data_IF_932732959250
#
_entry.id   IF_932732959250
#
_cell.length_a   1.000
_cell.length_b   1.000
_cell.length_c   1.000
_cell.angle_alpha   90.00
_cell.angle_beta   90.00
_cell.angle_gamma   90.00
#
_symmetry.space_group_name_H-M   'P 1'
#
loop_
_entity.id
_entity.type
_entity.pdbx_description
1 polymer ?
#
# COMPACT_ATOMS: atom_id res chain seq x y z
N UNK A 1 6.84 12.51 -10.14
CA UNK A 1 6.85 12.07 -8.82
C UNK A 1 6.29 10.59 -8.90
N UNK A 2 6.83 9.81 -8.25
CA UNK A 2 6.56 8.17 -8.39
C UNK A 2 5.32 7.91 -8.21
N UNK A 3 4.77 6.95 -8.93
CA UNK A 3 3.61 6.60 -8.64
C UNK A 3 3.13 5.05 -7.33
N UNK A 4 3.51 5.56 -6.68
CA UNK A 4 3.44 4.64 -5.17
C UNK A 4 1.89 3.89 -5.54
N UNK A 5 1.35 4.39 -5.50
CA UNK A 5 -0.01 3.78 -5.73
C UNK A 5 0.16 2.40 -6.69
N UNK A 6 0.68 2.77 -7.87
CA UNK A 6 0.51 1.86 -8.69
C UNK A 6 1.89 0.43 -8.08
N UNK A 7 2.45 1.01 -7.58
CA UNK A 7 3.27 0.05 -7.18
C UNK A 7 2.47 -1.08 -6.36
N UNK A 8 1.71 -0.03 -5.48
CA UNK A 8 1.28 -0.78 -4.47
C UNK A 8 0.21 -1.70 -4.44
N UNK A 9 -0.69 -1.06 -5.53
CA UNK A 9 -1.75 -2.00 -6.25
C UNK A 9 -1.28 -3.11 -6.95
N UNK A 10 0.31 -3.35 -7.62
CA UNK A 10 0.36 -4.25 -8.40
C UNK A 10 0.58 -5.10 -7.19
N UNK A 11 1.23 -5.24 -5.72
CA UNK A 11 1.40 -6.00 -5.05
C UNK A 11 0.82 -6.46 -4.58
N UNK A 12 -0.53 -5.58 -3.91
CA UNK A 12 -1.88 -6.14 -3.16
C UNK A 12 -2.47 -6.78 -4.45
N UNK A 13 -3.02 -6.49 -5.63
CA UNK A 13 -3.51 -7.61 -6.43
C UNK A 13 -3.07 -9.00 -6.45
N UNK A 14 -1.82 -8.51 -6.27
CA UNK A 14 -1.48 -10.48 -6.02
C UNK A 14 -1.50 -11.29 -5.21
N UNK A 15 -1.83 -10.46 -3.61
CA UNK A 15 -1.99 -11.23 -2.25
C UNK A 15 -3.65 -11.61 -2.30
N UNK A 16 -4.32 -10.98 -3.36
CA UNK A 16 -6.00 -10.79 -2.52
C UNK A 16 -6.47 -12.00 -3.52
N UNK A 17 -7.81 -12.49 -3.17
CA UNK A 17 -8.62 -13.42 -4.07
C UNK A 17 -9.76 -13.16 -5.10
N UNK A 18 -9.71 -11.27 -4.16
CA UNK A 18 -10.78 -10.55 -5.34
C UNK A 18 -9.91 -9.02 -5.91
N UNK A 19 -9.49 -9.67 -6.27
CA UNK A 19 -8.40 -8.13 -7.61
C UNK A 19 -9.25 -6.90 -7.48
N UNK A 20 -10.54 -7.19 -8.15
CA UNK A 20 -11.67 -6.41 -8.92
C UNK A 20 -12.12 -5.23 -7.74
N UNK A 21 -12.24 -5.67 -6.30
CA UNK A 21 -12.06 -5.25 -5.01
C UNK A 21 -10.96 -3.82 -5.10
N UNK A 22 -10.14 -4.43 -5.41
CA UNK A 22 -8.41 -3.74 -4.51
C UNK A 22 -8.86 -1.90 -5.33
N UNK A 23 -9.06 -0.98 -4.33
CA UNK A 23 -8.37 0.30 -4.36
C UNK A 23 -7.41 0.89 -3.56
N UNK A 24 -6.65 1.41 -4.33
CA UNK A 24 -5.19 2.33 -3.73
C UNK A 24 -5.28 3.57 -4.61
N UNK A 25 -5.29 4.28 -3.40
CA UNK A 25 -5.22 6.06 -3.52
C UNK A 25 -3.94 6.39 -2.66
N UNK A 26 -3.41 7.71 -3.93
CA UNK A 26 -2.39 8.11 -3.35
C UNK A 26 -2.72 9.90 -3.24
N UNK A 27 -2.14 10.32 -2.01
CA UNK A 27 -2.43 11.73 -1.62
C UNK A 27 -1.23 12.56 -0.78
N UNK A 28 -1.29 13.51 -1.02
CA UNK A 28 -0.09 14.17 -0.05
C UNK A 28 -0.77 15.20 0.91
N UNK A 29 -0.48 14.76 1.69
CA UNK A 29 -0.71 15.52 3.73
C UNK A 29 0.39 15.61 4.10
N UNK A 30 0.13 17.09 4.22
CA UNK A 30 1.57 17.87 5.28
C UNK A 30 3.18 17.56 3.99
N UNK A 31 3.32 17.58 3.48
CA UNK A 31 4.81 17.14 2.25
C UNK A 31 4.66 15.18 2.32
N UNK A 32 3.88 14.66 3.21
CA UNK A 32 3.74 13.31 3.49
C UNK A 32 2.89 12.59 2.14
N UNK A 33 3.61 11.45 1.29
CA UNK A 33 2.51 10.87 0.64
C UNK A 33 2.05 9.76 1.01
N UNK A 34 0.49 9.80 1.33
CA UNK A 34 -0.22 8.67 1.66
C UNK A 34 -0.91 7.98 0.94
N UNK A 35 -0.67 6.38 1.07
CA UNK A 35 -0.78 5.13 0.16
C UNK A 35 -1.99 4.64 1.10
N UNK A 36 -3.57 5.14 0.60
CA UNK A 36 -4.72 4.10 1.13
C UNK A 36 -4.73 2.77 0.66
N UNK A 37 -4.64 1.87 1.25
CA UNK A 37 -5.42 0.66 0.45
C UNK A 37 -6.48 0.44 1.28
N UNK A 38 -7.67 -0.18 -0.08
CA UNK A 38 -8.84 -1.05 0.60
C UNK A 38 -9.34 -2.19 -0.28
N UNK A 39 -10.00 -3.19 0.10
CA UNK A 39 -9.67 -4.26 0.05
C UNK A 39 -11.00 -5.02 0.36
N UNK A 40 -11.65 -5.82 -0.58
CA UNK A 40 -12.72 -7.09 -0.07
C UNK A 40 -12.29 -7.48 1.67
N UNK A 41 -13.61 -6.90 2.49
CA UNK A 41 -13.27 -7.49 4.08
C UNK A 41 -12.56 -9.16 4.23
N UNK A 42 -12.80 -9.82 2.72
CA UNK A 42 -12.41 -10.92 3.10
C UNK A 42 -11.11 -11.22 2.96
N UNK A 43 -10.29 -10.27 2.32
CA UNK A 43 -8.92 -10.32 1.87
C UNK A 43 -8.47 -9.25 2.77
N UNK A 44 -8.55 -8.72 4.06
CA UNK A 44 -7.80 -8.05 5.02
C UNK A 44 -7.00 -8.48 5.50
N UNK A 45 -6.78 -9.61 6.23
CA UNK A 45 -5.89 -10.68 6.13
C UNK A 45 -4.99 -10.88 5.45
N UNK A 46 -5.53 -10.72 3.99
CA UNK A 46 -3.84 -11.34 3.63
C UNK A 46 -3.19 -10.42 3.63
N UNK A 47 -3.41 -8.81 3.20
CA UNK A 47 -3.18 -8.27 3.06
C UNK A 47 -2.10 -7.25 4.13
N UNK A 48 -2.80 -7.51 5.39
CA UNK A 48 -2.33 -7.28 6.86
C UNK A 48 -1.06 -8.19 7.04
N UNK A 49 -1.26 -9.70 7.12
CA UNK A 49 -0.72 -11.18 7.10
C UNK A 49 -0.21 -10.98 8.95
N UNK A 50 0.60 -12.04 8.94
CA UNK A 50 -0.13 -13.18 10.46
C UNK A 50 1.27 -11.74 11.08
N UNK A 51 0.50 -11.37 12.09
CA UNK A 51 1.40 -9.78 13.26
C UNK A 51 1.69 -8.50 12.38
N UNK A 52 0.70 -8.36 11.16
CA UNK A 52 1.21 -7.53 9.98
C UNK A 52 2.47 -7.51 9.16
N UNK A 53 2.96 -8.91 9.12
CA UNK A 53 4.48 -8.81 8.49
C UNK A 53 4.15 -8.47 7.32
N UNK A 54 2.98 -9.08 6.59
CA UNK A 54 2.76 -8.45 5.13
C UNK A 54 2.41 -6.90 4.73
N UNK A 55 2.08 -6.25 5.41
CA UNK A 55 1.93 -4.93 5.40
C UNK A 55 3.05 -4.53 5.68
N UNK A 56 3.69 -4.79 6.91
CA UNK A 56 5.37 -3.81 6.81
C UNK A 56 6.34 -4.14 5.95
N UNK A 57 6.35 -5.40 5.20
CA UNK A 57 6.91 -5.40 4.28
C UNK A 57 6.26 -4.45 2.81
N UNK A 58 5.31 -4.15 2.47
CA UNK A 58 4.67 -3.42 1.88
C UNK A 58 5.20 -1.73 1.86
N UNK A 59 5.23 -1.72 3.70
CA UNK A 59 5.70 -0.36 3.60
C UNK A 59 7.54 -0.30 3.38
N UNK A 60 7.99 -1.27 3.50
CA UNK A 60 9.37 -1.36 3.32
C UNK A 60 10.13 -1.07 2.01
N UNK A 61 9.48 -2.42 1.03
CA UNK A 61 9.31 -1.57 -0.67
C UNK A 61 8.52 -0.21 -0.75
N UNK A 62 7.28 0.25 -0.21
CA UNK A 62 7.45 1.50 -0.72
C UNK A 62 8.28 2.47 -0.68
N UNK A 63 8.86 2.68 0.79
CA UNK A 63 9.86 3.59 1.11
C UNK A 63 10.99 3.73 0.48
N UNK A 64 11.63 1.86 0.20
CA UNK A 64 12.78 1.85 -0.62
C UNK A 64 12.30 2.47 -2.11
N UNK A 65 11.19 2.58 -2.91
CA UNK A 65 11.04 3.75 -3.94
C UNK A 65 11.39 4.95 -3.50
N UNK A 66 11.23 5.18 -2.65
CA UNK A 66 10.74 6.60 -2.05
C UNK A 66 12.21 7.85 -1.69
N UNK A 67 13.37 6.47 -1.85
CA UNK A 67 14.47 7.20 -1.25
C UNK A 67 14.90 7.88 -2.37
N UNK A 68 15.31 7.78 -3.49
CA UNK A 68 15.90 8.40 -4.48
C UNK A 68 14.62 10.00 -4.98
N UNK A 69 13.54 10.13 -4.51
CA UNK A 69 13.01 11.06 -4.68
C UNK A 69 12.64 12.05 -3.68
N UNK A 70 13.17 11.25 -2.60
CA UNK A 70 13.13 11.95 -0.82
C UNK A 70 12.04 12.17 -0.54
N UNK A 71 10.83 11.57 -0.89
CA UNK A 71 9.50 11.64 -0.44
C UNK A 71 9.28 10.57 0.92
N UNK A 72 8.54 11.31 1.54
CA UNK A 72 8.09 10.30 2.92
C UNK A 72 6.98 9.89 2.45
N UNK A 73 6.62 8.60 2.94
CA UNK A 73 5.59 7.53 1.89
C UNK A 73 5.00 6.98 3.52
N UNK A 74 3.98 7.07 3.18
CA UNK A 74 3.00 6.16 4.54
C UNK A 74 1.85 4.83 3.87
N UNK A 75 1.90 3.96 4.17
CA UNK A 75 1.16 3.18 3.41
C UNK A 75 0.43 3.07 4.80
N UNK A 76 -1.10 2.65 4.62
CA UNK A 76 -2.21 2.31 5.33
C UNK A 76 -3.59 1.53 5.26
N UNK A 77 -3.88 0.42 5.68
CA UNK A 77 -5.09 -0.35 5.04
C UNK A 77 -6.09 0.40 5.80
N UNK A 78 -7.24 0.38 4.65
CA UNK A 78 -8.46 0.84 5.35
C UNK A 78 -9.39 0.05 5.83
N UNK A 79 -10.28 -0.01 6.83
CA UNK A 79 -11.42 -1.09 6.90
C UNK A 79 -12.69 -0.59 6.53
#
# INVERSE_FOLDING_TARGET
>A
MVDYADLVKTIVTRLVTKPEDVEVKQEVVDGKVKVSIKVNPEDMGRVIGKAGATIKSIRVIAKAAAIKSKDKVDVVVEE
#
